data_IF_834673472327
#
_entry.id   IF_834673472327
#
_cell.length_a   1.000
_cell.length_b   1.000
_cell.length_c   1.000
_cell.angle_alpha   90.00
_cell.angle_beta   90.00
_cell.angle_gamma   90.00
#
_symmetry.space_group_name_H-M   'P 1'
#
loop_
_entity.id
_entity.type
_entity.pdbx_description
1 polymer ?
#
# COMPACT_ATOMS: atom_id res chain seq x y z
N UNK A 1 4.27 7.79 -7.63
CA UNK A 1 3.00 7.28 -8.98
C UNK A 1 3.11 5.78 -9.42
N UNK A 2 4.50 4.75 -9.49
CA UNK A 2 4.17 3.65 -9.81
C UNK A 2 3.69 2.61 -8.49
N UNK A 3 4.40 3.20 -7.68
CA UNK A 3 3.85 2.24 -6.20
C UNK A 3 2.43 2.32 -6.07
N UNK A 4 1.78 3.12 -5.80
CA UNK A 4 -0.05 2.99 -6.55
C UNK A 4 -0.69 2.66 -7.34
N UNK A 5 0.05 2.80 -8.50
CA UNK A 5 0.05 1.80 -9.66
C UNK A 5 0.06 0.48 -9.28
N UNK A 6 1.02 -0.17 -8.66
CA UNK A 6 0.59 -1.59 -7.84
C UNK A 6 0.14 -2.28 -7.02
N UNK A 7 -0.25 -0.60 -6.00
CA UNK A 7 -1.38 -0.91 -5.39
C UNK A 7 -2.64 -1.17 -5.67
N UNK A 8 -2.51 -0.71 -6.98
CA UNK A 8 -4.66 -0.86 -7.02
C UNK A 8 -4.30 -2.29 -7.98
N UNK A 9 -3.50 -2.17 -9.00
CA UNK A 9 -3.64 -3.38 -9.30
C UNK A 9 -3.72 -4.59 -8.36
N UNK A 10 -2.50 -4.79 -7.31
CA UNK A 10 -2.32 -5.84 -6.53
C UNK A 10 -3.94 -5.81 -5.59
N UNK A 11 -4.36 -4.83 -5.39
CA UNK A 11 -5.80 -4.60 -4.45
C UNK A 11 -6.79 -5.06 -5.78
N UNK A 12 -7.24 -4.71 -7.02
CA UNK A 12 -7.74 -5.18 -7.94
C UNK A 12 -7.79 -6.59 -8.10
N UNK A 13 -6.93 -7.21 -8.24
CA UNK A 13 -6.74 -8.67 -8.00
C UNK A 13 -7.85 -9.71 -7.11
N UNK A 14 -7.85 -9.03 -6.26
CA UNK A 14 -8.44 -9.37 -5.15
C UNK A 14 -9.40 -9.38 -5.36
N UNK A 15 -10.44 -8.73 -5.75
CA UNK A 15 -11.53 -8.50 -6.12
C UNK A 15 -12.62 -8.36 -7.48
N UNK A 16 -11.62 -8.17 -8.50
CA UNK A 16 -12.31 -8.05 -9.93
C UNK A 16 -13.07 -9.28 -10.28
N UNK A 17 -12.79 -10.31 -9.82
CA UNK A 17 -13.58 -11.54 -10.53
C UNK A 17 -14.90 -12.07 -8.91
N UNK A 18 -14.60 -11.33 -7.85
CA UNK A 18 -15.97 -11.77 -7.05
C UNK A 18 -17.16 -11.85 -7.66
N UNK A 19 -18.10 -12.57 -7.38
CA UNK A 19 -19.91 -12.26 -8.46
C UNK A 19 -20.14 -11.16 -7.69
N UNK A 20 -20.52 -10.55 -6.19
CA UNK A 20 -20.57 -9.55 -6.11
C UNK A 20 -20.22 -7.96 -5.85
N UNK A 21 -18.62 -7.63 -7.01
CA UNK A 21 -18.00 -6.57 -7.20
C UNK A 21 -18.71 -5.74 -7.19
N UNK A 22 -19.67 -5.98 -8.38
CA UNK A 22 -20.64 -4.38 -8.50
C UNK A 22 -21.08 -3.69 -6.89
N UNK A 23 -21.80 -4.80 -5.75
CA UNK A 23 -22.33 -4.48 -4.75
C UNK A 23 -20.58 -3.91 -3.56
N UNK A 24 -19.99 -4.68 -3.57
CA UNK A 24 -18.57 -4.06 -3.04
C UNK A 24 -18.16 -2.57 -3.00
N UNK A 25 -18.07 -2.37 -4.90
CA UNK A 25 -17.57 -0.65 -4.85
C UNK A 25 -19.12 -0.15 -4.92
N UNK A 26 -20.10 -0.28 -4.72
CA UNK A 26 -21.06 0.78 -4.17
C UNK A 26 -20.81 0.45 -2.63
N UNK A 27 -21.00 -0.17 -1.96
CA UNK A 27 -20.55 0.03 -0.20
C UNK A 27 -19.38 0.70 -0.10
N UNK A 28 -18.24 0.69 -0.65
CA UNK A 28 -17.08 1.21 -0.89
C UNK A 28 -16.93 2.67 -1.47
N UNK A 29 -18.07 3.01 -2.20
CA UNK A 29 -18.57 4.49 -2.84
C UNK A 29 -19.27 5.64 -1.37
N UNK A 30 -20.00 4.37 -1.00
CA UNK A 30 -20.71 4.71 0.28
C UNK A 30 -19.79 5.60 1.70
N UNK A 31 -19.00 4.25 2.08
CA UNK A 31 -18.14 4.32 3.02
C UNK A 31 -16.74 5.60 2.18
N UNK A 32 -15.99 5.55 1.61
CA UNK A 32 -15.19 6.73 0.83
C UNK A 32 -15.98 8.12 1.24
N UNK A 33 -17.38 8.02 0.71
CA UNK A 33 -18.27 9.74 1.00
C UNK A 33 -18.16 9.98 2.06
N UNK A 34 -18.39 9.08 3.33
CA UNK A 34 -18.66 8.99 5.13
C UNK A 34 -17.40 9.49 5.61
N UNK A 35 -16.08 8.92 5.10
CA UNK A 35 -14.60 9.28 5.68
C UNK A 35 -14.90 11.07 4.92
N UNK A 36 -15.56 11.79 4.51
CA UNK A 36 -15.20 13.04 4.35
C UNK A 36 -14.14 13.69 3.47
N UNK A 37 -13.27 12.83 2.34
CA UNK A 37 -12.04 12.58 2.27
C UNK A 37 -12.21 13.42 0.85
N UNK A 38 -12.16 15.17 1.18
CA UNK A 38 -12.09 16.05 -0.17
C UNK A 38 -10.58 15.54 -0.63
N UNK A 39 -10.92 15.41 -1.69
CA UNK A 39 -9.14 15.59 -2.29
C UNK A 39 -9.19 17.29 -2.28
N UNK A 40 -7.61 17.69 -1.75
CA UNK A 40 -7.21 18.67 -1.70
C UNK A 40 -6.56 19.66 -2.95
N UNK A 41 -6.62 21.03 -2.81
CA UNK A 41 -6.26 21.89 -4.13
C UNK A 41 -4.62 22.31 -3.84
N UNK A 42 -4.28 22.79 -4.84
CA UNK A 42 -2.52 22.62 -4.73
C UNK A 42 -2.36 24.09 -3.70
N UNK A 43 -3.11 24.95 -3.43
CA UNK A 43 -2.55 25.43 -2.53
C UNK A 43 -2.39 25.13 -0.98
N UNK A 44 -3.13 23.68 -0.89
CA UNK A 44 -3.27 23.25 0.10
C UNK A 44 -2.52 22.21 0.50
N UNK A 45 -0.91 22.22 0.68
CA UNK A 45 0.25 21.85 0.69
C UNK A 45 0.26 21.04 1.88
N UNK A 46 -0.15 21.90 3.27
CA UNK A 46 -0.09 20.61 4.50
C UNK A 46 -1.16 19.72 4.08
N UNK A 47 -2.77 19.75 4.07
CA UNK A 47 -3.79 18.76 3.71
C UNK A 47 -3.37 17.48 2.81
N UNK A 48 -2.67 18.26 1.83
CA UNK A 48 -2.09 17.22 0.66
C UNK A 48 -1.31 15.85 1.47
N UNK A 49 -0.28 16.70 2.22
CA UNK A 49 0.04 15.39 3.06
C UNK A 49 -0.40 14.63 4.16
N UNK A 50 -1.53 14.97 4.43
CA UNK A 50 -2.66 14.56 5.33
C UNK A 50 -3.31 13.53 4.59
N UNK A 51 -3.54 14.05 3.40
CA UNK A 51 -4.25 12.83 2.38
C UNK A 51 -3.44 11.69 1.85
N UNK A 52 -2.29 12.08 2.06
CA UNK A 52 -1.70 10.71 1.10
C UNK A 52 -0.83 9.87 2.28
N UNK A 53 -1.15 10.71 3.66
CA UNK A 53 -1.34 9.33 4.49
C UNK A 53 -2.67 8.66 5.34
N UNK A 54 -3.69 9.25 4.47
CA UNK A 54 -4.49 8.34 4.95
C UNK A 54 -4.97 7.51 3.89
N UNK A 55 -4.41 7.96 2.54
CA UNK A 55 -4.36 6.86 1.42
C UNK A 55 -3.57 5.99 1.46
N UNK A 56 -2.08 6.44 1.85
CA UNK A 56 -1.11 4.98 2.59
C UNK A 56 -1.45 3.97 3.46
N UNK A 57 -2.26 4.49 4.18
CA UNK A 57 -2.71 4.02 5.51
C UNK A 57 -3.73 2.49 5.46
N UNK A 58 -4.84 3.24 4.45
CA UNK A 58 -5.34 2.05 3.54
C UNK A 58 -5.18 1.41 2.87
N UNK A 59 -3.57 1.68 2.23
CA UNK A 59 -2.98 0.78 1.16
C UNK A 59 -2.27 -0.11 1.84
N UNK A 60 -1.59 0.32 2.48
CA UNK A 60 -0.55 -0.38 3.06
C UNK A 60 -0.69 -1.29 4.35
N UNK A 61 -1.76 -1.12 4.63
CA UNK A 61 -2.62 -1.98 5.51
C UNK A 61 -2.73 -3.88 5.24
N UNK A 62 -2.31 -3.97 3.99
CA UNK A 62 -2.41 -5.34 3.36
C UNK A 62 -3.31 -6.42 3.84
N UNK A 63 -4.78 -5.23 3.20
CA UNK A 63 -6.21 -5.64 3.44
C UNK A 63 -6.49 -6.61 2.71
N UNK A 64 -7.00 -7.71 3.22
CA UNK A 64 -7.73 -9.34 3.01
C UNK A 64 -9.25 -9.00 2.87
N UNK A 65 -10.00 -8.35 3.21
CA UNK A 65 -11.58 -8.54 3.19
C UNK A 65 -11.92 -7.36 1.84
N UNK A 66 -12.79 -8.00 1.43
CA UNK A 66 -13.21 -7.38 0.17
C UNK A 66 -13.25 -6.31 0.01
N UNK A 67 -14.04 -6.04 0.68
CA UNK A 67 -14.52 -4.20 0.84
C UNK A 67 -13.34 -3.12 1.28
N UNK A 68 -12.73 -4.22 2.22
CA UNK A 68 -11.24 -2.80 2.25
C UNK A 68 -10.28 -2.73 1.43
N UNK A 69 -9.86 -4.33 0.50
CA UNK A 69 -9.16 -4.13 -1.37
C UNK A 69 -10.11 -3.13 -1.61
N UNK A 70 -10.95 -2.96 -2.21
CA UNK A 70 -11.54 -1.53 -2.53
C UNK A 70 -11.56 -0.45 -2.39
N UNK A 71 -12.10 -0.16 -1.14
CA UNK A 71 -11.05 0.82 -0.70
C UNK A 71 -9.58 1.37 -0.71
N UNK A 72 -8.89 0.21 -0.02
CA UNK A 72 -7.88 0.51 -1.21
C UNK A 72 -7.03 0.93 -2.30
N UNK A 73 -8.15 0.77 -3.39
CA UNK A 73 -8.27 0.57 -4.72
C UNK A 73 -8.15 2.18 -5.09
N UNK A 74 -9.12 2.19 -4.36
CA UNK A 74 -9.69 4.28 -3.98
C UNK A 74 -8.81 4.93 -3.34
N UNK A 75 -8.47 4.50 -2.57
CA UNK A 75 -7.01 5.44 -1.74
C UNK A 75 -6.16 5.53 -3.07
N UNK A 76 -5.31 4.34 -3.33
CA UNK A 76 -4.43 4.50 -4.21
C UNK A 76 -4.87 5.52 -5.66
N UNK A 77 -5.74 4.86 -6.14
CA UNK A 77 -6.43 5.96 -7.68
C UNK A 77 -6.83 8.05 -6.82
N UNK A 78 -7.12 7.79 -5.79
CA UNK A 78 -6.81 9.19 -5.20
C UNK A 78 -5.65 9.81 -5.00
N UNK A 79 -5.06 8.84 -4.64
CA UNK A 79 -3.03 9.23 -4.25
C UNK A 79 -2.88 9.68 -6.25
N UNK A 80 -3.09 8.54 -7.19
CA UNK A 80 -2.70 9.23 -8.26
C UNK A 80 -2.83 10.40 -8.65
N UNK A 81 -4.23 10.60 -8.63
CA UNK A 81 -4.99 12.03 -9.60
C UNK A 81 -4.38 13.10 -8.62
N UNK A 82 -4.42 13.03 -7.48
CA UNK A 82 -3.43 14.02 -6.75
C UNK A 82 -2.56 14.23 -7.02
N UNK A 83 -0.79 13.58 -7.14
CA UNK A 83 -0.37 13.52 -7.74
C UNK A 83 -0.03 13.59 -9.18
N UNK A 84 -1.27 13.04 -10.55
CA UNK A 84 -1.58 13.57 -11.82
C UNK A 84 -1.37 14.64 -11.98
N UNK A 85 -2.19 15.41 -11.22
CA UNK A 85 -3.08 17.14 -11.07
C UNK A 85 -2.13 18.15 -10.67
N UNK A 86 -1.84 17.48 -9.60
CA UNK A 86 -0.45 18.91 -9.18
C UNK A 86 0.96 18.49 -9.18
N UNK A 87 1.52 17.20 -9.44
CA UNK A 87 3.34 16.99 -9.71
C UNK A 87 3.17 16.99 -11.23
N UNK A 88 2.26 16.61 -12.31
CA UNK A 88 2.50 16.37 -13.39
C UNK A 88 1.76 16.75 -14.48
N UNK A 89 0.80 17.67 -14.20
CA UNK A 89 0.15 18.23 -15.26
C UNK A 89 0.77 19.57 -15.86
N UNK A 90 1.53 19.85 -15.33
CA UNK A 90 2.23 21.30 -15.70
C UNK A 90 3.29 21.26 -16.53
N UNK A 91 4.20 19.63 -16.47
CA UNK A 91 5.22 18.86 -17.25
C UNK A 91 4.71 19.11 -18.77
N UNK A 92 5.77 19.23 -19.24
CA UNK A 92 5.25 19.58 -20.73
C UNK A 92 4.84 17.93 -21.10
N UNK A 93 3.83 17.35 -22.51
CA UNK A 93 3.79 15.87 -22.85
C UNK A 93 4.69 14.78 -22.80
N UNK A 94 5.51 15.43 -23.08
CA UNK A 94 7.14 14.42 -23.19
C UNK A 94 7.49 13.77 -21.48
N UNK A 95 7.61 14.54 -20.53
CA UNK A 95 7.82 14.79 -19.51
C UNK A 95 6.43 13.84 -18.87
N UNK A 96 5.38 14.12 -19.34
CA UNK A 96 3.88 13.27 -18.41
C UNK A 96 4.06 11.83 -18.86
N UNK A 97 4.08 11.91 -20.18
CA UNK A 97 4.42 10.39 -21.10
C UNK A 97 5.51 9.91 -20.30
N UNK A 98 7.23 10.38 -20.18
CA UNK A 98 7.99 9.34 -19.80
C UNK A 98 7.91 9.32 -18.22
N UNK A 99 7.21 10.09 -17.13
CA UNK A 99 7.02 9.51 -15.74
C UNK A 99 5.60 8.74 -15.60
N UNK A 100 4.81 8.40 -16.74
CA UNK A 100 3.61 7.38 -16.67
C UNK A 100 4.55 6.29 -17.18
N UNK A 101 5.19 6.01 -17.99
CA UNK A 101 6.35 5.35 -18.48
C UNK A 101 7.19 4.68 -17.67
N UNK A 102 8.07 5.49 -16.86
CA UNK A 102 8.56 5.09 -15.81
C UNK A 102 8.00 4.35 -14.40
N UNK A 103 6.71 4.99 -14.18
CA UNK A 103 5.51 4.63 -13.44
C UNK A 103 4.95 2.74 -13.67
N UNK A 104 4.48 2.81 -14.75
CA UNK A 104 4.25 1.74 -15.40
C UNK A 104 5.42 -0.11 -15.20
N UNK A 105 6.66 1.01 -15.97
CA UNK A 105 7.81 -0.16 -15.90
C UNK A 105 8.46 -0.53 -14.39
N UNK A 106 7.79 0.05 -13.21
CA UNK A 106 8.05 -0.03 -11.99
C UNK A 106 6.80 -0.99 -11.41
N UNK A 107 5.62 -0.66 -12.19
CA UNK A 107 4.28 -1.38 -11.41
C UNK A 107 4.46 -2.93 -12.20
N UNK A 108 4.99 -3.12 -13.40
CA UNK A 108 5.28 -4.15 -14.43
C UNK A 108 6.30 -4.86 -13.44
N UNK A 109 7.81 -4.28 -13.00
CA UNK A 109 8.51 -5.11 -12.63
C UNK A 109 8.23 -5.82 -10.95
N UNK A 110 7.54 -5.11 -10.19
CA UNK A 110 6.75 -4.92 -8.96
C UNK A 110 5.55 -6.51 -9.29
N UNK A 111 4.87 -6.59 -10.23
CA UNK A 111 4.05 -8.11 -10.71
C UNK A 111 5.11 -8.95 -10.91
N UNK A 112 5.73 -9.08 -12.05
CA UNK A 112 6.80 -9.95 -12.56
C UNK A 112 7.65 -10.32 -11.45
N UNK A 113 8.09 -9.14 -10.69
CA UNK A 113 9.14 -9.93 -9.23
C UNK A 113 8.74 -10.99 -8.29
N UNK A 114 7.26 -11.53 -8.52
CA UNK A 114 6.34 -12.70 -7.81
C UNK A 114 6.78 -11.74 -5.69
N UNK A 115 6.59 -11.08 -5.79
CA UNK A 115 7.38 -10.51 -3.97
C UNK A 115 6.30 -11.35 -3.69
N UNK A 116 6.83 -12.10 -2.59
CA UNK A 116 6.04 -12.98 -2.14
C UNK A 116 5.15 -11.88 -0.64
N UNK A 117 4.06 -12.05 -0.58
CA UNK A 117 3.04 -10.89 0.48
C UNK A 117 3.58 -11.49 2.11
N UNK A 118 5.06 -10.41 2.49
CA UNK A 118 5.91 -10.89 3.49
C UNK A 118 5.35 -10.06 4.27
N UNK A 119 4.02 -9.99 4.65
CA UNK A 119 2.89 -9.70 5.79
C UNK A 119 2.11 -10.97 5.98
N UNK A 120 2.24 -12.55 5.18
CA UNK A 120 1.33 -13.26 5.52
C UNK A 120 2.14 -13.64 6.42
N UNK A 121 2.30 -13.58 7.37
CA UNK A 121 2.88 -14.12 8.94
C UNK A 121 1.87 -14.63 9.14
N UNK A 122 1.22 -15.87 9.81
CA UNK A 122 0.26 -16.13 10.37
C UNK A 122 0.58 -16.11 12.09
N UNK A 123 -1.14 -15.57 12.74
CA UNK A 123 -0.73 -14.74 13.85
C UNK A 123 0.27 -15.47 14.94
N UNK A 124 0.73 -16.66 14.95
CA UNK A 124 1.10 -17.21 15.69
C UNK A 124 2.99 -16.74 15.39
N UNK A 125 3.51 -15.76 14.48
CA UNK A 125 4.45 -15.86 14.38
C UNK A 125 5.15 -14.10 14.61
N UNK A 126 3.79 -13.20 15.34
CA UNK A 126 4.12 -11.74 15.73
C UNK A 126 5.27 -11.67 17.29
N UNK A 127 5.46 -12.99 18.06
CA UNK A 127 5.63 -13.07 19.39
C UNK A 127 7.52 -13.39 19.09
N UNK A 128 8.15 -13.20 17.98
CA UNK A 128 9.40 -13.27 17.94
C UNK A 128 10.11 -12.00 17.70
N UNK A 129 9.41 -10.91 17.17
CA UNK A 129 10.59 -9.67 16.54
C UNK A 129 9.82 -8.10 17.43
N UNK A 130 9.88 -8.51 19.06
CA UNK A 130 9.59 -7.30 20.25
C UNK A 130 10.67 -7.57 20.78
N UNK A 131 11.32 -8.50 20.87
CA UNK A 131 12.32 -8.48 22.22
C UNK A 131 13.87 -8.48 21.82
N UNK A 132 14.15 -7.34 21.03
CA UNK A 132 16.03 -7.32 21.11
C UNK A 132 16.21 -5.93 20.78
N UNK A 133 16.06 -5.16 21.10
CA UNK A 133 16.68 -3.69 21.38
C UNK A 133 17.22 -3.35 22.76
N UNK A 134 17.22 -4.02 23.84
CA UNK A 134 18.26 -3.83 24.85
C UNK A 134 18.39 -5.29 25.30
N UNK A 135 19.30 -5.48 25.23
CA UNK A 135 20.73 -6.18 25.71
C UNK A 135 21.81 -6.65 25.03
N UNK A 136 22.82 -5.79 25.63
CA UNK A 136 24.25 -5.53 24.96
C UNK A 136 24.61 -6.51 26.53
N UNK A 137 25.09 -8.24 25.82
CA UNK A 137 25.24 -9.11 26.45
C UNK A 137 25.62 -10.53 25.30
N UNK A 138 26.52 -10.62 24.86
CA UNK A 138 26.98 -11.66 24.02
C UNK A 138 26.94 -12.85 24.71
N UNK A 139 26.77 -13.82 24.18
CA UNK A 139 26.58 -15.44 24.79
C UNK A 139 27.86 -15.89 25.23
N UNK A 140 27.66 -16.14 26.05
CA UNK A 140 28.70 -16.89 26.87
C UNK A 140 28.50 -18.27 26.57
N UNK A 141 29.74 -19.19 25.92
CA UNK A 141 29.81 -20.63 25.19
C UNK A 141 30.01 -21.17 26.36
N UNK A 142 29.47 -21.60 27.64
CA UNK A 142 29.79 -22.75 28.78
C UNK A 142 30.10 -24.26 27.77
N UNK A 143 31.43 -24.72 27.78
CA UNK A 143 31.54 -26.05 27.33
C UNK A 143 31.55 -26.58 28.57
N UNK A 144 30.93 -28.17 28.20
CA UNK A 144 31.13 -29.29 29.19
C UNK A 144 29.88 -29.84 30.06
N UNK A 145 29.33 -31.09 30.38
CA UNK A 145 30.55 -32.12 30.48
C UNK A 145 29.32 -33.62 30.44
N UNK A 146 30.17 -34.57 30.61
CA UNK A 146 29.37 -35.47 29.51
C UNK A 146 28.22 -36.71 30.34
N UNK A 147 27.99 -37.27 29.90
CA UNK A 147 26.88 -38.95 30.68
C UNK A 147 27.20 -39.54 31.45
N UNK A 148 26.27 -39.31 32.29
CA UNK A 148 26.21 -40.79 32.89
C UNK A 148 24.52 -41.55 33.32
#
# INVERSE_FOLDING_TARGET
MGEYLWLMEKYSDKVRYLPNVSELYASATEEWTMLGLAKPSRAEAARRGEYFKVCDAMCKGNPSIPLQCVLAVFAAWGALQLISDHDTFYLSEDDQCAIRKAANEYMMERINSKEPDRNLLPPHIQNVIYLDENQDAGPKIELGQPFN
#
